data_IF_805622268577
#
_entry.id   IF_805622268577
#
_cell.length_a   1.000
_cell.length_b   1.000
_cell.length_c   1.000
_cell.angle_alpha   90.00
_cell.angle_beta   90.00
_cell.angle_gamma   90.00
#
_symmetry.space_group_name_H-M   'P 1'
#
loop_
_entity.id
_entity.type
_entity.pdbx_description
1 polymer ?
#
# COMPACT_ATOMS: atom_id res chain seq x y z
N UNK A 1 85.98 39.97 -6.39
CA UNK A 1 85.39 41.31 -5.62
C UNK A 1 84.61 40.17 -4.21
N UNK A 2 84.95 40.27 -3.29
CA UNK A 2 84.91 39.99 -1.42
C UNK A 2 83.06 40.69 -1.57
N UNK A 3 83.11 39.53 -0.11
CA UNK A 3 81.82 40.14 0.22
C UNK A 3 80.67 38.92 1.03
N UNK A 4 81.63 38.95 2.24
CA UNK A 4 80.81 38.23 3.21
C UNK A 4 79.93 37.22 3.81
N UNK A 5 80.49 36.39 4.72
CA UNK A 5 79.53 36.00 5.13
C UNK A 5 78.78 36.28 6.37
N UNK A 6 77.48 35.79 6.92
CA UNK A 6 77.11 36.27 8.09
C UNK A 6 76.24 35.40 8.58
N UNK A 7 77.60 34.50 9.20
CA UNK A 7 75.90 33.24 9.93
C UNK A 7 75.16 34.22 11.21
N UNK A 8 74.05 33.94 11.25
CA UNK A 8 72.91 34.14 12.03
C UNK A 8 72.72 32.63 12.83
N UNK A 9 72.89 32.39 14.54
CA UNK A 9 72.16 31.22 14.63
C UNK A 9 70.58 31.38 15.02
N UNK A 10 69.97 30.39 14.55
CA UNK A 10 68.41 30.36 14.69
C UNK A 10 68.25 29.85 16.80
N UNK A 11 67.71 30.40 17.07
CA UNK A 11 67.51 29.69 18.76
C UNK A 11 66.44 28.64 18.13
N UNK A 12 66.42 27.95 19.05
CA UNK A 12 65.62 26.49 19.20
C UNK A 12 64.49 26.86 19.78
N UNK A 13 63.70 27.28 19.71
CA UNK A 13 61.77 27.45 20.73
C UNK A 13 61.30 26.40 20.60
N UNK A 14 61.69 25.28 21.54
CA UNK A 14 60.59 24.21 21.79
C UNK A 14 59.20 24.80 22.18
N UNK A 15 58.55 25.20 21.78
CA UNK A 15 56.72 25.28 22.25
C UNK A 15 56.26 24.07 22.46
N UNK A 16 56.16 23.83 23.76
CA UNK A 16 55.33 22.21 24.19
C UNK A 16 53.65 22.95 23.69
N UNK A 17 52.89 23.15 22.89
CA UNK A 17 51.41 22.68 22.19
C UNK A 17 51.45 21.33 23.47
N UNK A 18 50.56 21.81 24.27
CA UNK A 18 49.46 21.29 25.25
C UNK A 18 48.68 21.05 24.30
N UNK A 19 48.15 19.87 23.54
CA UNK A 19 47.13 20.18 22.78
C UNK A 19 45.68 19.62 23.82
N UNK A 20 44.88 20.39 24.49
CA UNK A 20 43.38 19.84 25.24
C UNK A 20 42.75 19.56 23.59
N UNK A 21 42.91 18.25 23.54
CA UNK A 21 41.78 17.54 23.51
C UNK A 21 40.62 17.57 23.59
N UNK A 22 39.44 18.77 23.57
CA UNK A 22 38.40 18.67 23.92
C UNK A 22 37.72 17.28 23.14
N UNK A 23 37.43 16.50 24.05
CA UNK A 23 36.67 15.40 23.70
C UNK A 23 35.15 15.83 23.45
N UNK A 24 34.99 15.79 21.86
CA UNK A 24 33.63 15.70 21.29
C UNK A 24 32.74 15.21 22.64
N UNK A 25 31.44 15.43 22.83
CA UNK A 25 30.88 14.91 23.71
C UNK A 25 30.28 13.46 22.34
N UNK A 26 30.32 12.07 22.72
CA UNK A 26 29.93 11.12 21.78
C UNK A 26 28.65 11.64 21.22
N UNK A 27 28.25 11.21 20.24
CA UNK A 27 26.58 11.38 19.53
C UNK A 27 26.03 10.66 20.39
N UNK A 28 25.00 11.10 21.35
CA UNK A 28 24.34 10.66 22.69
C UNK A 28 23.35 9.39 21.09
N UNK A 29 23.79 8.22 21.61
CA UNK A 29 22.79 7.16 20.66
C UNK A 29 21.02 6.93 20.98
N UNK A 30 20.88 7.53 20.18
CA UNK A 30 19.49 7.85 20.15
C UNK A 30 18.50 6.77 19.92
N UNK A 31 17.83 6.35 21.43
CA UNK A 31 17.58 5.29 21.50
C UNK A 31 15.88 5.19 20.43
N UNK A 32 16.09 3.82 19.65
CA UNK A 32 15.19 3.30 18.89
C UNK A 32 13.86 3.24 19.84
N UNK A 33 12.63 4.16 19.54
CA UNK A 33 11.54 4.23 20.35
C UNK A 33 11.08 2.74 19.96
N UNK A 34 10.08 2.52 20.78
CA UNK A 34 8.99 1.40 21.41
C UNK A 34 7.80 2.07 20.49
N UNK A 35 7.04 1.02 20.06
CA UNK A 35 5.88 1.24 19.52
C UNK A 35 4.48 0.72 20.21
N UNK A 36 3.59 1.44 20.28
CA UNK A 36 2.32 -0.22 21.05
C UNK A 36 1.98 -0.76 19.56
N UNK A 37 1.55 -2.10 19.99
CA UNK A 37 0.91 -2.64 19.15
C UNK A 37 -0.31 -2.89 19.40
N UNK A 38 -1.40 -3.09 18.41
CA UNK A 38 -2.87 -2.69 18.43
C UNK A 38 -3.23 -4.45 18.68
N UNK A 39 -4.24 -4.68 18.66
CA UNK A 39 -4.43 -5.92 19.18
C UNK A 39 -6.32 -5.97 18.86
N UNK A 40 -7.02 -6.83 19.45
CA UNK A 40 -8.84 -7.16 19.56
C UNK A 40 -9.35 -6.03 20.96
N UNK A 41 -10.19 -5.20 20.53
CA UNK A 41 -11.21 -4.19 21.14
C UNK A 41 -12.93 -4.69 21.16
N UNK A 42 -13.38 -5.15 22.20
CA UNK A 42 -14.39 -5.85 22.33
C UNK A 42 -14.67 -6.54 21.22
N UNK A 43 -13.36 -8.02 20.48
CA UNK A 43 -13.69 -8.80 19.56
C UNK A 43 -13.15 -8.52 18.28
N UNK A 44 -13.34 -7.04 18.24
CA UNK A 44 -13.06 -6.51 16.55
C UNK A 44 -11.47 -6.36 16.78
N UNK A 45 -10.74 -6.42 15.19
CA UNK A 45 -9.43 -5.81 15.20
C UNK A 45 -9.28 -4.50 16.02
N UNK A 46 -8.65 -3.74 16.32
CA UNK A 46 -8.38 -2.29 17.06
C UNK A 46 -6.63 -2.20 16.51
N UNK A 47 -6.43 -1.99 15.51
CA UNK A 47 -5.01 -1.71 14.95
C UNK A 47 -4.19 -0.39 15.58
N UNK A 48 -3.52 -0.70 16.05
CA UNK A 48 -2.68 0.79 16.77
C UNK A 48 -1.82 1.70 15.48
N UNK A 49 -3.00 2.73 15.17
CA UNK A 49 -1.80 3.29 13.98
C UNK A 49 -0.47 4.22 15.07
N UNK A 50 0.27 4.86 13.77
CA UNK A 50 1.41 5.41 14.46
C UNK A 50 1.35 6.11 13.09
N UNK A 51 2.34 7.45 13.24
CA UNK A 51 2.65 8.87 12.35
C UNK A 51 3.99 9.03 11.95
N UNK A 52 4.86 8.89 10.90
CA UNK A 52 6.07 9.62 10.64
C UNK A 52 6.20 10.55 10.02
N UNK A 53 7.07 11.03 9.61
CA UNK A 53 7.97 11.64 8.08
C UNK A 53 9.23 10.68 7.47
N UNK A 54 8.67 10.35 6.43
CA UNK A 54 9.95 9.09 5.98
C UNK A 54 10.82 10.46 5.08
N UNK A 55 12.13 10.13 5.17
CA UNK A 55 13.11 11.14 4.45
C UNK A 55 13.36 10.46 3.08
N UNK A 56 13.57 10.79 1.79
CA UNK A 56 14.67 9.97 0.59
C UNK A 56 15.59 9.13 1.01
N UNK A 57 15.75 8.13 -0.04
CA UNK A 57 16.96 7.19 0.65
C UNK A 57 16.45 6.58 1.55
N UNK A 58 15.75 6.49 2.85
CA UNK A 58 16.16 6.39 4.55
C UNK A 58 15.49 5.59 4.85
N UNK A 59 15.80 4.30 5.73
CA UNK A 59 14.67 3.96 6.73
C UNK A 59 14.88 4.91 7.94
N UNK A 60 13.47 4.69 8.41
CA UNK A 60 12.96 4.22 9.89
C UNK A 60 12.84 3.21 10.41
N UNK A 61 13.17 3.14 12.03
CA UNK A 61 13.56 2.05 12.72
C UNK A 61 12.44 2.59 14.21
N UNK A 62 11.72 1.45 14.55
CA UNK A 62 11.28 1.35 15.95
C UNK A 62 11.44 -0.43 16.63
N UNK A 63 10.98 -0.41 18.10
CA UNK A 63 10.89 -1.53 18.38
C UNK A 63 9.72 -2.09 18.90
N UNK A 64 9.52 -3.27 18.66
CA UNK A 64 8.21 -4.02 19.49
C UNK A 64 8.53 -4.91 19.90
N UNK A 65 7.73 -5.44 20.86
CA UNK A 65 7.91 -6.64 21.96
C UNK A 65 6.99 -7.78 21.31
N UNK A 66 7.41 -8.83 21.12
CA UNK A 66 6.56 -10.10 20.82
C UNK A 66 6.99 -11.45 21.45
N UNK A 67 5.73 -11.98 21.67
CA UNK A 67 6.03 -13.14 22.63
C UNK A 67 5.51 -14.33 21.50
N UNK A 68 6.31 -15.84 21.95
CA UNK A 68 5.23 -16.82 21.58
C UNK A 68 4.03 -16.93 20.99
N UNK A 69 3.78 -17.56 19.73
CA UNK A 69 2.55 -17.23 19.40
C UNK A 69 1.62 -16.10 19.01
N UNK A 70 2.53 -14.95 19.12
CA UNK A 70 1.95 -13.82 18.13
C UNK A 70 2.56 -13.70 16.62
N UNK A 71 1.44 -13.15 16.03
CA UNK A 71 1.32 -12.78 14.72
C UNK A 71 1.57 -11.47 14.50
N UNK A 72 2.26 -10.95 13.65
CA UNK A 72 2.52 -9.44 13.61
C UNK A 72 2.01 -8.84 12.63
N UNK A 73 1.17 -7.81 12.03
CA UNK A 73 0.69 -7.54 10.90
C UNK A 73 1.25 -5.47 10.72
N UNK A 74 1.55 -5.32 10.16
CA UNK A 74 2.43 -4.19 9.46
C UNK A 74 1.74 -3.68 8.00
N UNK A 75 0.98 -2.45 8.56
CA UNK A 75 0.26 -1.69 7.27
C UNK A 75 0.90 0.02 7.17
N UNK A 76 1.54 -0.10 6.18
CA UNK A 76 1.82 1.37 5.83
C UNK A 76 1.21 1.89 4.43
N UNK A 77 1.13 2.82 4.99
CA UNK A 77 0.88 4.30 3.44
C UNK A 77 1.67 5.71 3.48
N UNK A 78 1.84 6.19 2.63
CA UNK A 78 2.28 7.52 2.17
C UNK A 78 1.39 8.15 1.42
N UNK A 79 1.50 9.67 1.52
CA UNK A 79 0.74 10.42 0.64
C UNK A 79 1.95 11.33 0.13
N UNK A 80 1.47 11.21 -1.49
CA UNK A 80 2.61 11.98 -2.26
C UNK A 80 2.07 13.02 -1.76
N UNK A 81 3.11 14.46 -1.87
CA UNK A 81 2.95 15.97 -1.20
C UNK A 81 2.21 16.47 -2.77
N UNK A 82 1.90 17.53 -2.63
CA UNK A 82 1.12 18.44 -3.92
C UNK A 82 2.04 18.54 -4.92
N UNK A 83 3.32 18.80 -4.72
CA UNK A 83 4.24 19.24 -5.52
C UNK A 83 4.83 17.99 -6.09
N UNK A 84 4.70 16.81 -5.61
CA UNK A 84 5.56 15.77 -5.89
C UNK A 84 5.55 15.05 -7.60
N UNK A 85 4.31 15.74 -8.11
CA UNK A 85 3.72 15.05 -9.41
C UNK A 85 4.64 15.51 -10.13
N UNK A 86 5.11 16.53 -10.53
CA UNK A 86 6.79 16.99 -11.23
C UNK A 86 8.05 16.30 -11.23
N UNK A 87 8.21 15.55 -10.44
CA UNK A 87 9.35 14.56 -10.40
C UNK A 87 8.98 13.06 -10.98
N UNK A 88 9.91 13.01 -12.11
CA UNK A 88 9.91 11.36 -12.57
C UNK A 88 10.69 10.70 -11.72
N UNK A 89 10.33 9.66 -11.50
CA UNK A 89 10.62 8.15 -11.03
C UNK A 89 10.11 7.42 -11.23
N UNK A 90 10.90 6.16 -9.62
CA UNK A 90 10.28 5.38 -9.14
C UNK A 90 10.42 5.45 -7.21
N UNK A 91 9.19 5.06 -6.80
CA UNK A 91 8.94 5.04 -5.20
C UNK A 91 8.49 3.77 -5.17
N UNK A 92 9.77 3.12 -4.15
CA UNK A 92 9.52 1.45 -3.67
C UNK A 92 9.58 2.17 -2.07
N UNK A 93 8.31 1.70 -1.63
CA UNK A 93 8.48 1.65 0.09
C UNK A 93 8.11 -0.09 0.42
N UNK A 94 8.50 0.31 1.02
CA UNK A 94 9.56 -1.62 1.61
C UNK A 94 8.86 -1.80 3.14
N UNK A 95 8.74 -2.80 4.18
CA UNK A 95 8.45 -2.84 5.24
C UNK A 95 9.55 -4.58 5.81
N UNK A 96 10.04 -4.19 6.79
CA UNK A 96 10.79 -5.41 7.74
C UNK A 96 10.29 -5.52 8.93
N UNK A 97 10.25 -7.00 9.11
CA UNK A 97 10.16 -7.32 10.28
C UNK A 97 11.23 -8.38 11.19
N UNK A 98 12.14 -7.70 11.49
CA UNK A 98 13.70 -8.37 12.13
C UNK A 98 13.35 -8.88 13.38
N UNK A 99 13.71 -9.83 13.59
CA UNK A 99 13.88 -10.76 15.55
C UNK A 99 15.23 -9.80 16.05
N UNK A 100 14.93 -10.70 17.41
CA UNK A 100 16.00 -10.24 18.19
C UNK A 100 17.13 -10.91 17.58
N UNK A 101 17.55 -11.96 16.56
CA UNK A 101 18.39 -12.72 16.40
C UNK A 101 19.21 -12.40 15.42
N UNK A 102 18.55 -11.41 14.42
CA UNK A 102 18.90 -10.34 13.12
C UNK A 102 18.66 -11.00 11.62
N UNK A 103 17.27 -12.51 12.18
CA UNK A 103 16.22 -13.09 10.69
C UNK A 103 15.02 -11.64 10.70
N UNK A 104 15.20 -12.15 9.07
CA UNK A 104 13.92 -11.53 8.43
C UNK A 104 12.72 -12.24 8.81
N UNK A 105 11.98 -12.12 10.29
CA UNK A 105 10.46 -12.77 10.11
C UNK A 105 9.62 -12.08 9.07
N UNK A 106 9.28 -12.11 8.32
CA UNK A 106 8.43 -11.14 7.26
C UNK A 106 7.64 -12.72 6.56
N UNK A 107 6.66 -13.40 6.35
CA UNK A 107 5.92 -14.66 5.88
C UNK A 107 5.09 -13.99 4.80
N UNK A 108 4.79 -12.78 4.81
CA UNK A 108 4.31 -12.18 3.76
C UNK A 108 4.50 -10.70 3.69
N UNK A 109 4.74 -9.88 2.48
CA UNK A 109 4.91 -8.33 1.96
C UNK A 109 4.34 -8.14 0.53
N UNK A 110 3.82 -6.93 0.78
CA UNK A 110 3.63 -6.29 -0.68
C UNK A 110 4.49 -4.87 -0.41
N UNK A 111 5.11 -4.43 -1.52
CA UNK A 111 5.96 -3.22 -1.32
C UNK A 111 4.65 -2.35 -1.88
N UNK A 112 4.87 -1.14 -0.91
CA UNK A 112 3.84 0.36 -1.86
C UNK A 112 4.99 0.58 -3.22
N UNK A 113 4.61 0.89 -4.33
CA UNK A 113 5.22 1.19 -6.04
C UNK A 113 4.25 2.43 -5.98
N UNK A 114 5.17 3.73 -6.80
CA UNK A 114 4.92 4.58 -7.72
C UNK A 114 6.10 4.58 -8.69
N UNK A 115 5.33 4.48 -10.09
CA UNK A 115 6.59 4.63 -11.23
C UNK A 115 5.86 6.21 -12.37
N UNK A 116 7.09 6.87 -12.35
CA UNK A 116 6.41 7.88 -13.24
C UNK A 116 6.24 9.05 -12.51
N UNK A 117 5.41 8.72 -11.76
CA UNK A 117 4.24 9.61 -11.20
C UNK A 117 3.36 9.51 -9.87
N UNK A 118 3.49 10.37 -8.94
CA UNK A 118 2.19 9.97 -7.83
C UNK A 118 0.65 10.11 -8.76
N UNK A 119 0.04 8.82 -8.81
CA UNK A 119 -1.21 8.97 -9.30
C UNK A 119 -2.13 8.76 -7.92
N UNK A 120 -1.53 8.09 -6.79
CA UNK A 120 -2.39 7.88 -5.75
C UNK A 120 -1.30 7.45 -4.55
N UNK A 121 -1.82 7.43 -3.43
CA UNK A 121 -0.68 7.03 -2.56
C UNK A 121 -0.41 5.77 -2.54
N UNK A 122 0.50 5.67 -1.98
CA UNK A 122 1.35 4.08 -1.66
C UNK A 122 1.41 3.64 -0.60
N UNK A 123 0.69 2.41 -0.85
CA UNK A 123 0.26 1.61 0.44
C UNK A 123 1.00 0.49 0.05
N UNK A 124 1.16 -0.76 1.53
CA UNK A 124 1.97 -1.55 1.30
C UNK A 124 1.60 -2.37 2.61
N UNK A 125 2.14 -3.38 2.69
CA UNK A 125 1.69 -4.29 4.42
C UNK A 125 2.99 -5.10 4.42
N UNK A 126 3.44 -5.68 5.22
CA UNK A 126 4.15 -7.12 6.24
C UNK A 126 3.56 -7.93 7.11
N UNK A 127 3.57 -9.12 7.17
CA UNK A 127 3.31 -9.93 8.37
C UNK A 127 4.60 -10.69 8.34
N UNK A 128 4.41 -11.09 9.78
CA UNK A 128 5.46 -11.73 10.39
C UNK A 128 5.07 -13.47 10.13
N UNK A 129 5.95 -14.10 10.47
CA UNK A 129 5.75 -15.41 10.64
C UNK A 129 4.87 -15.75 12.26
N UNK A 130 4.47 -16.42 12.25
CA UNK A 130 4.15 -16.61 13.85
C UNK A 130 5.65 -17.40 14.75
N UNK A 131 5.63 -15.91 15.56
CA UNK A 131 6.78 -16.72 16.73
C UNK A 131 6.71 -17.73 17.32
N UNK A 132 7.94 -18.42 16.78
CA UNK A 132 8.14 -19.57 18.17
C UNK A 132 7.96 -20.81 16.90
N UNK A 133 7.04 -20.39 15.77
CA UNK A 133 6.64 -21.29 15.15
C UNK A 133 8.15 -22.01 14.17
N UNK A 134 7.88 -23.04 13.91
CA UNK A 134 9.13 -24.08 13.10
C UNK A 134 9.50 -23.52 11.57
N UNK A 135 8.38 -22.72 11.56
CA UNK A 135 8.52 -22.49 10.13
C UNK A 135 9.38 -21.08 9.47
N UNK A 136 8.89 -19.90 10.35
CA UNK A 136 10.23 -19.22 10.25
C UNK A 136 10.97 -18.76 11.00
N UNK A 137 11.40 -19.40 12.17
CA UNK A 137 12.70 -19.41 13.15
C UNK A 137 12.66 -18.22 13.56
N UNK A 138 11.49 -17.51 13.56
CA UNK A 138 11.05 -16.47 14.48
C UNK A 138 11.33 -16.42 15.95
N UNK A 139 12.10 -15.75 16.78
CA UNK A 139 12.42 -15.84 18.29
C UNK A 139 11.52 -14.59 18.78
N UNK A 140 11.28 -15.40 20.11
CA UNK A 140 10.20 -14.39 20.96
C UNK A 140 11.56 -13.35 21.55
N UNK A 141 11.34 -11.68 22.01
CA UNK A 141 11.63 -11.19 22.53
C UNK A 141 11.59 -9.89 21.42
N UNK A 142 12.11 -8.69 21.41
CA UNK A 142 12.36 -7.55 21.20
C UNK A 142 12.96 -7.33 19.65
N UNK A 143 11.88 -7.00 18.45
CA UNK A 143 12.05 -7.01 17.44
C UNK A 143 12.35 -6.08 16.82
N UNK A 144 12.74 -5.68 15.68
CA UNK A 144 13.09 -4.18 14.39
C UNK A 144 12.03 -4.32 13.89
N UNK A 145 10.79 -3.11 13.76
CA UNK A 145 10.09 -2.53 12.74
C UNK A 145 11.35 -1.88 11.59
N UNK A 146 11.36 -2.29 10.48
CA UNK A 146 11.88 -1.21 9.69
C UNK A 146 11.39 -0.72 8.31
N UNK A 147 10.67 0.66 7.94
CA UNK A 147 10.25 0.85 6.93
C UNK A 147 11.14 1.80 5.91
N UNK A 148 11.32 1.24 4.62
CA UNK A 148 12.45 1.74 3.72
C UNK A 148 11.71 2.22 2.69
N UNK A 149 12.55 3.56 2.54
CA UNK A 149 11.65 4.33 1.11
C UNK A 149 13.24 4.27 0.10
N UNK A 150 12.71 3.95 -1.22
CA UNK A 150 13.83 3.55 -2.02
C UNK A 150 13.37 4.38 -3.09
N UNK A 151 14.33 5.09 -4.28
CA UNK A 151 14.07 5.23 -5.52
C UNK A 151 14.00 7.25 -5.39
N UNK A 152 13.59 8.04 -6.69
CA UNK A 152 13.79 9.50 -7.11
C UNK A 152 12.70 9.90 -7.02
N UNK A 153 11.29 9.19 -7.30
CA UNK A 153 10.06 9.94 -7.71
C UNK A 153 9.79 10.47 -5.71
N UNK A 154 9.31 11.74 -5.91
CA UNK A 154 9.34 12.74 -4.96
C UNK A 154 10.58 13.29 -4.50
N UNK A 155 11.47 13.09 -5.27
CA UNK A 155 13.08 13.90 -5.19
C UNK A 155 13.23 13.99 -3.96
N UNK A 156 13.90 14.85 -3.43
CA UNK A 156 14.15 15.49 -2.16
C UNK A 156 13.14 16.09 -0.86
N UNK A 157 11.93 15.76 -1.30
CA UNK A 157 10.97 15.91 -0.57
C UNK A 157 10.61 15.10 0.51
N UNK A 158 10.32 15.33 2.03
CA UNK A 158 9.66 14.24 2.84
C UNK A 158 8.52 13.63 2.55
N UNK A 159 8.15 12.61 2.85
CA UNK A 159 6.94 11.98 2.93
C UNK A 159 6.26 11.31 4.24
N UNK A 160 4.97 12.13 4.17
CA UNK A 160 4.01 12.06 5.40
C UNK A 160 3.69 10.32 5.53
N UNK A 161 4.10 9.72 6.45
CA UNK A 161 4.14 7.82 6.40
C UNK A 161 3.29 7.73 7.69
N UNK A 162 1.52 7.20 7.38
CA UNK A 162 1.14 6.54 8.48
C UNK A 162 1.25 4.83 8.39
N UNK A 163 1.29 4.56 9.38
CA UNK A 163 1.40 2.74 9.38
C UNK A 163 0.39 2.60 10.60
N UNK A 164 0.26 0.61 10.44
CA UNK A 164 -0.57 0.46 11.55
C UNK A 164 0.13 -0.96 12.30
N UNK A 165 0.44 -0.74 13.25
CA UNK A 165 0.64 -2.14 13.83
C UNK A 165 -0.30 -3.27 14.57
N UNK A 166 -0.32 -4.17 14.51
CA UNK A 166 -1.55 -4.58 15.48
C UNK A 166 -0.64 -6.62 15.12
N UNK A 167 -1.72 -7.02 15.90
CA UNK A 167 -1.38 -8.70 16.37
C UNK A 167 -2.71 -9.31 15.45
N UNK A 168 -2.40 -10.49 14.99
CA UNK A 168 -3.53 -10.85 14.08
C UNK A 168 -4.29 -12.29 15.05
N UNK A 169 -5.38 -11.58 15.32
CA UNK A 169 -5.85 -12.62 16.40
C UNK A 169 -6.37 -13.96 15.31
N UNK A 170 -6.74 -15.09 15.92
CA UNK A 170 -7.33 -16.38 15.57
C UNK A 170 -9.02 -15.77 15.19
N UNK A 171 -9.62 -16.23 14.44
CA UNK A 171 -11.02 -16.40 14.30
C UNK A 171 -11.47 -17.49 15.14
N UNK A 172 -12.34 -17.65 15.73
CA UNK A 172 -13.01 -18.63 16.97
C UNK A 172 -14.50 -19.40 16.01
N UNK A 173 -14.61 -19.15 15.06
CA UNK A 173 -15.71 -19.64 13.92
C UNK A 173 -14.85 -20.91 12.87
N UNK A 174 -15.54 -21.23 12.81
CA UNK A 174 -15.03 -22.92 12.11
C UNK A 174 -15.30 -22.66 10.81
N UNK A 175 -16.39 -21.79 10.44
CA UNK A 175 -16.56 -21.26 9.21
C UNK A 175 -15.90 -19.95 8.86
N UNK A 176 -15.13 -20.46 7.85
CA UNK A 176 -14.68 -19.14 7.22
C UNK A 176 -15.35 -19.16 5.86
N UNK A 177 -16.17 -17.81 5.24
CA UNK A 177 -17.18 -17.83 4.45
C UNK A 177 -16.44 -17.47 3.29
N UNK A 178 -16.47 -17.91 1.93
CA UNK A 178 -15.56 -17.27 0.89
C UNK A 178 -16.20 -16.56 -0.15
N UNK A 179 -15.67 -15.81 -0.42
CA UNK A 179 -16.15 -14.44 -1.51
C UNK A 179 -16.85 -14.99 -2.57
N UNK A 180 -18.22 -13.93 -2.53
CA UNK A 180 -18.91 -14.48 -3.24
C UNK A 180 -18.52 -13.48 -4.77
N UNK A 181 -19.12 -14.00 -6.19
CA UNK A 181 -18.94 -13.32 -7.25
C UNK A 181 -19.56 -11.72 -7.50
N UNK A 182 -18.54 -10.83 -7.97
CA UNK A 182 -19.02 -9.18 -7.77
C UNK A 182 -20.57 -9.45 -8.79
N UNK A 183 -21.22 -8.53 -8.02
CA UNK A 183 -22.32 -8.51 -8.23
C UNK A 183 -22.47 -7.41 -9.58
N UNK A 184 -23.42 -7.65 -10.89
CA UNK A 184 -23.88 -6.54 -11.91
C UNK A 184 -23.46 -5.11 -11.03
N UNK A 185 -22.46 -4.57 -11.90
CA UNK A 185 -22.61 -2.64 -11.84
C UNK A 185 -23.08 -1.62 -12.44
N UNK A 186 -23.35 -0.60 -11.12
CA UNK A 186 -24.46 0.15 -11.41
C UNK A 186 -24.20 1.37 -11.92
N UNK A 187 -24.34 2.41 -12.62
CA UNK A 187 -24.00 3.31 -12.86
C UNK A 187 -25.03 4.62 -12.29
N UNK A 188 -25.79 4.79 -11.34
CA UNK A 188 -26.88 5.74 -11.02
C UNK A 188 -26.41 6.57 -10.02
N UNK A 189 -25.99 7.39 -10.14
CA UNK A 189 -25.54 8.82 -9.04
C UNK A 189 -27.08 9.74 -9.47
N UNK A 190 -27.31 9.82 -8.64
CA UNK A 190 -28.50 10.76 -8.19
C UNK A 190 -28.58 12.11 -8.65
N UNK A 191 -29.34 12.76 -9.45
CA UNK A 191 -29.44 14.21 -9.33
C UNK A 191 -29.37 14.95 -8.17
N UNK A 192 -29.25 14.86 -7.68
CA UNK A 192 -29.51 15.49 -6.17
C UNK A 192 -28.84 15.05 -5.03
N UNK A 193 -27.14 15.30 -5.67
CA UNK A 193 -26.28 14.41 -4.59
C UNK A 193 -26.29 16.09 -4.19
N UNK A 194 -25.59 15.53 -2.33
CA UNK A 194 -25.31 16.19 -1.74
C UNK A 194 -23.63 16.56 -1.80
N UNK A 195 -23.58 18.06 -1.33
CA UNK A 195 -22.13 18.50 -0.84
C UNK A 195 -21.58 18.16 -0.20
N UNK A 196 -19.87 17.61 -0.77
CA UNK A 196 -19.06 16.88 0.02
C UNK A 196 -17.42 17.92 0.12
N UNK A 197 -17.52 17.62 1.41
CA UNK A 197 -16.12 18.35 1.78
C UNK A 197 -15.18 17.37 1.63
N UNK A 198 -14.24 16.73 1.05
CA UNK A 198 -13.45 15.98 1.36
C UNK A 198 -12.24 16.34 2.51
N UNK A 199 -11.49 15.93 2.92
CA UNK A 199 -10.13 16.66 3.48
C UNK A 199 -9.12 16.06 2.75
N UNK A 200 -7.96 17.11 2.52
CA UNK A 200 -6.53 16.71 1.74
C UNK A 200 -5.51 16.17 2.63
N UNK A 201 -6.02 16.06 4.25
CA UNK A 201 -5.04 14.76 5.01
C UNK A 201 -6.03 13.78 5.24
N UNK A 202 -4.86 12.28 5.22
CA UNK A 202 -5.63 11.66 5.70
C UNK A 202 -6.25 11.64 7.32
N UNK A 203 -5.92 12.03 7.93
CA UNK A 203 -6.43 12.10 9.09
C UNK A 203 -7.63 12.54 9.56
N UNK A 204 -7.72 13.33 8.72
CA UNK A 204 -9.08 14.81 9.05
C UNK A 204 -9.91 13.79 7.75
N UNK A 205 -9.93 13.09 7.53
CA UNK A 205 -10.99 12.22 6.29
C UNK A 205 -12.50 12.37 6.84
N UNK A 206 -13.45 12.76 6.29
CA UNK A 206 -14.56 12.92 6.61
C UNK A 206 -15.22 11.51 6.34
N UNK A 207 -16.14 10.97 7.91
CA UNK A 207 -17.00 9.62 7.31
C UNK A 207 -17.98 10.09 6.88
N UNK A 208 -18.67 9.36 5.97
CA UNK A 208 -19.67 9.45 4.92
C UNK A 208 -20.77 8.22 4.52
N UNK A 209 -21.81 8.32 4.05
CA UNK A 209 -22.62 6.79 4.60
C UNK A 209 -22.73 6.64 2.68
N UNK A 210 -23.27 5.66 2.43
CA UNK A 210 -23.84 5.52 0.81
C UNK A 210 -24.62 6.49 0.36
N UNK A 211 -24.23 6.87 -0.63
CA UNK A 211 -25.59 7.92 -1.21
C UNK A 211 -24.47 8.81 -2.57
N UNK A 212 -25.42 9.95 -2.92
CA UNK A 212 -24.25 10.23 -3.88
C UNK A 212 -23.98 11.72 -4.00
N UNK A 213 -22.94 12.51 -4.10
CA UNK A 213 -22.40 13.44 -3.88
C UNK A 213 -21.38 14.59 -4.57
N UNK A 214 -21.55 15.55 -4.34
CA UNK A 214 -20.69 16.72 -5.41
C UNK A 214 -19.76 17.01 -4.38
N UNK A 215 -18.47 16.91 -5.30
CA UNK A 215 -17.19 17.45 -4.69
C UNK A 215 -16.39 18.49 -5.61
N UNK A 216 -15.81 18.97 -5.22
CA UNK A 216 -14.01 19.79 -6.20
C UNK A 216 -13.06 19.03 -5.72
N UNK A 217 -12.66 18.69 -6.92
CA UNK A 217 -11.24 17.72 -6.95
C UNK A 217 -10.02 19.02 -7.35
N UNK A 218 -8.78 19.01 -6.29
CA UNK A 218 -7.74 20.44 -6.74
C UNK A 218 -7.01 19.40 -7.39
N UNK A 219 -6.07 19.65 -8.78
CA UNK A 219 -4.80 18.95 -9.04
C UNK A 219 -4.00 18.79 -8.43
N UNK A 220 -3.19 17.72 -8.22
CA UNK A 220 -1.62 17.49 -7.96
C UNK A 220 -2.49 17.33 -6.08
N UNK A 221 -3.52 17.46 -5.77
CA UNK A 221 -3.81 17.51 -4.07
C UNK A 221 -4.46 15.52 -4.20
N UNK A 222 -4.28 14.95 -3.34
CA UNK A 222 -4.64 13.87 -2.83
C UNK A 222 -6.19 14.14 -2.02
N UNK A 223 -7.50 13.66 -2.33
CA UNK A 223 -8.41 14.15 -0.97
C UNK A 223 -9.09 12.69 -0.65
N UNK A 224 -9.30 13.50 0.33
CA UNK A 224 -9.54 11.65 1.44
C UNK A 224 -11.14 11.76 1.81
N UNK A 225 -11.87 10.63 2.19
CA UNK A 225 -13.13 10.42 2.57
C UNK A 225 -13.13 9.01 3.45
N UNK A 226 -14.11 8.68 4.11
CA UNK A 226 -14.31 7.50 4.86
C UNK A 226 -15.87 6.93 5.10
N UNK A 227 -15.78 5.76 4.10
CA UNK A 227 -16.96 4.86 4.24
C UNK A 227 -17.35 3.65 5.01
N UNK A 228 -18.10 3.27 6.09
CA UNK A 228 -18.34 2.02 6.59
C UNK A 228 -18.75 1.09 5.71
N UNK A 229 -18.30 -0.01 5.74
CA UNK A 229 -18.18 -1.20 4.93
C UNK A 229 -18.25 -2.69 5.98
N UNK A 230 -19.05 -2.98 5.55
CA UNK A 230 -19.46 -4.41 6.75
C UNK A 230 -18.73 -5.24 6.34
N UNK A 231 -18.67 -6.43 6.98
CA UNK A 231 -18.49 -8.09 6.33
C UNK A 231 -19.29 -8.21 5.60
N UNK A 232 -18.81 -8.83 4.26
CA UNK A 232 -19.75 -9.27 3.81
C UNK A 232 -20.23 -8.29 2.43
N UNK A 233 -19.85 -7.51 2.65
CA UNK A 233 -20.39 -6.08 1.56
C UNK A 233 -19.18 -5.61 0.96
N UNK A 234 -19.96 -5.08 -0.53
CA UNK A 234 -17.94 -4.56 -1.25
C UNK A 234 -18.53 -2.89 -1.41
N UNK A 235 -17.22 -2.48 -1.76
CA UNK A 235 -17.80 -0.81 -1.98
C UNK A 235 -17.85 -0.56 -3.32
N UNK A 236 -18.64 -0.45 -3.71
CA UNK A 236 -19.23 0.47 -5.47
C UNK A 236 -18.79 1.99 -5.33
N UNK A 237 -17.74 2.00 -6.25
CA UNK A 237 -17.82 3.57 -6.53
C UNK A 237 -17.77 4.24 -7.94
N UNK A 238 -19.02 5.06 -8.25
CA UNK A 238 -19.35 5.50 -9.50
C UNK A 238 -18.72 7.24 -9.48
N UNK A 239 -17.98 7.66 -10.04
CA UNK A 239 -17.40 8.91 -10.66
C UNK A 239 -17.83 9.39 -12.06
N UNK A 240 -18.74 10.36 -12.23
CA UNK A 240 -18.77 11.52 -13.07
C UNK A 240 -18.37 12.49 -12.96
N UNK A 241 -17.54 12.87 -13.91
CA UNK A 241 -16.83 14.01 -14.65
C UNK A 241 -17.08 14.60 -15.71
N UNK A 242 -17.45 16.06 -15.62
CA UNK A 242 -17.53 17.30 -16.70
C UNK A 242 -16.32 16.78 -17.31
N UNK A 243 -16.88 17.88 -18.77
CA UNK A 243 -15.82 17.64 -19.98
C UNK A 243 -14.49 18.92 -19.29
N UNK A 244 -13.71 18.22 -19.21
CA UNK A 244 -12.23 18.68 -18.63
C UNK A 244 -10.96 17.97 -18.66
N UNK A 245 -9.78 18.41 -18.76
CA UNK A 245 -8.47 17.35 -19.05
C UNK A 245 -8.06 16.97 -18.06
N UNK A 246 -7.36 15.87 -18.51
CA UNK A 246 -6.34 15.55 -17.06
C UNK A 246 -7.10 14.22 -16.82
N UNK A 247 -6.88 13.65 -15.61
CA UNK A 247 -7.43 12.15 -15.05
C UNK A 247 -7.44 12.39 -13.69
N UNK A 248 -8.07 11.18 -13.45
CA UNK A 248 -8.88 11.24 -12.21
C UNK A 248 -8.04 9.91 -11.62
N UNK A 249 -7.96 9.23 -10.39
CA UNK A 249 -7.45 8.28 -10.01
C UNK A 249 -7.94 7.81 -8.43
N UNK A 250 -8.22 6.84 -8.24
CA UNK A 250 -8.84 6.45 -6.56
C UNK A 250 -7.91 4.96 -6.50
N UNK A 251 -7.85 5.54 -4.62
CA UNK A 251 -7.63 4.11 -4.21
C UNK A 251 -8.88 3.79 -3.07
N UNK A 252 -8.78 2.67 -3.15
CA UNK A 252 -9.03 2.24 -1.84
C UNK A 252 -8.46 1.51 -0.33
N UNK A 253 -8.34 1.70 0.83
CA UNK A 253 -7.25 1.66 1.76
C UNK A 253 -8.02 1.18 2.78
N UNK A 254 -8.06 -0.21 3.52
CA UNK A 254 -8.59 -0.55 4.67
C UNK A 254 -8.19 0.08 6.22
N UNK A 255 -8.94 -0.45 7.08
CA UNK A 255 -8.50 0.53 8.52
C UNK A 255 -7.07 0.10 8.86
N UNK A 256 -6.48 -0.65 8.50
CA UNK A 256 -5.47 -1.52 8.16
C UNK A 256 -4.70 -0.73 7.77
N UNK A 257 -4.11 0.00 6.93
CA UNK A 257 -3.95 0.76 6.24
C UNK A 257 -3.68 -0.21 4.62
N UNK A 258 -3.93 -1.22 4.82
CA UNK A 258 -3.59 -2.52 3.44
C UNK A 258 -4.32 -1.71 2.32
N UNK A 259 -3.75 -1.86 1.04
CA UNK A 259 -4.69 -1.50 -0.41
C UNK A 259 -6.03 -2.79 -0.08
N UNK A 260 -7.20 -2.32 -0.85
CA UNK A 260 -8.57 -3.25 -0.97
C UNK A 260 -8.37 -3.14 -3.02
N UNK A 261 -8.85 -4.41 -3.30
CA UNK A 261 -8.12 -4.44 -4.30
C UNK A 261 -9.85 -4.19 -5.28
N UNK A 262 -9.25 -3.42 -6.02
CA UNK A 262 -10.80 -3.02 -7.26
C UNK A 262 -10.64 -4.29 -7.99
N UNK A 263 -12.00 -4.70 -8.08
CA UNK A 263 -11.91 -6.18 -9.01
C UNK A 263 -12.14 -5.92 -10.49
N UNK A 264 -13.05 -4.97 -10.39
CA UNK A 264 -13.86 -4.63 -11.77
C UNK A 264 -14.63 -3.40 -11.81
N UNK A 265 -14.08 -2.75 -13.23
CA UNK A 265 -14.17 -1.02 -13.37
C UNK A 265 -14.78 -1.52 -15.14
N UNK A 266 -16.44 -0.30 -15.45
CA UNK A 266 -17.08 0.05 -16.36
C UNK A 266 -17.03 1.13 -16.51
N UNK A 267 -16.55 2.30 -17.91
CA UNK A 267 -17.12 3.26 -18.91
C UNK A 267 -18.29 3.56 -18.59
N UNK A 268 -18.75 4.75 -19.40
CA UNK A 268 -19.98 5.05 -19.81
C UNK A 268 -20.64 4.38 -21.03
N UNK A 269 -19.97 3.15 -21.29
CA UNK A 269 -20.23 2.69 -22.75
C UNK A 269 -20.17 1.10 -22.54
N UNK A 270 -20.52 0.84 -20.88
CA UNK A 270 -20.06 -0.70 -20.48
C UNK A 270 -18.67 -1.29 -20.82
N UNK A 271 -17.58 -0.66 -21.18
CA UNK A 271 -16.56 -1.36 -21.33
C UNK A 271 -15.77 -1.60 -20.35
N UNK A 272 -15.23 -2.41 -20.45
CA UNK A 272 -14.00 -2.85 -18.92
C UNK A 272 -12.94 -1.84 -19.05
N UNK A 273 -12.55 -1.13 -17.77
CA UNK A 273 -11.69 -0.09 -18.14
C UNK A 273 -10.71 -0.46 -16.87
N UNK A 274 -9.60 0.22 -16.86
CA UNK A 274 -9.13 0.36 -15.74
C UNK A 274 -9.49 1.02 -14.17
N UNK A 275 -9.61 -0.18 -13.36
CA UNK A 275 -10.47 -0.24 -12.16
C UNK A 275 -10.20 1.06 -11.26
N UNK A 276 -9.71 1.66 -11.47
CA UNK A 276 -9.00 2.81 -10.69
C UNK A 276 -8.75 4.25 -11.01
N UNK A 277 -9.07 4.13 -12.07
CA UNK A 277 -8.56 5.37 -13.64
C UNK A 277 -9.55 5.77 -14.13
N UNK A 278 -9.91 7.14 -14.40
CA UNK A 278 -10.89 7.93 -15.29
C UNK A 278 -10.07 8.96 -16.00
N UNK A 279 -9.59 8.61 -17.30
CA UNK A 279 -9.37 9.77 -17.99
C UNK A 279 -10.33 11.00 -18.62
N UNK A 280 -10.20 11.94 -18.85
CA UNK A 280 -11.29 12.61 -18.72
C UNK A 280 -11.24 13.48 -20.03
N UNK A 281 -11.63 13.72 -20.62
CA UNK A 281 -12.18 13.96 -22.17
C UNK A 281 -13.02 15.76 -21.80
N UNK A 282 -12.18 16.99 -22.87
CA UNK A 282 -12.44 18.10 -23.02
C UNK A 282 -13.94 18.26 -23.62
N UNK A 283 -14.57 16.99 -24.38
CA UNK A 283 -15.96 17.57 -25.03
C UNK A 283 -17.08 16.71 -24.55
N UNK A 284 -16.74 15.73 -23.59
CA UNK A 284 -17.76 14.97 -23.22
C UNK A 284 -17.84 14.75 -21.45
N UNK A 285 -18.87 14.67 -20.75
CA UNK A 285 -19.02 13.75 -19.30
C UNK A 285 -18.17 12.25 -19.88
N UNK A 286 -17.48 12.17 -19.00
CA UNK A 286 -17.07 10.79 -18.57
C UNK A 286 -17.44 10.03 -17.24
N UNK A 287 -17.29 8.54 -17.29
CA UNK A 287 -17.93 8.26 -16.10
C UNK A 287 -18.11 7.09 -16.11
N UNK A 288 -17.42 6.44 -14.54
CA UNK A 288 -16.62 5.07 -14.24
C UNK A 288 -17.60 4.71 -13.36
N UNK A 289 -17.56 3.44 -13.09
CA UNK A 289 -18.04 2.56 -12.13
C UNK A 289 -17.01 1.36 -11.93
N UNK A 290 -17.09 1.64 -10.52
CA UNK A 290 -15.94 -0.13 -10.35
C UNK A 290 -16.26 -0.49 -8.44
N UNK A 291 -15.31 -1.39 -8.77
CA UNK A 291 -16.44 -2.10 -7.32
C UNK A 291 -14.96 -3.03 -6.43
N UNK A 292 -15.09 -3.08 -5.11
CA UNK A 292 -13.88 -3.44 -5.16
C UNK A 292 -14.14 -5.31 -4.68
N UNK A 293 -13.23 -5.88 -3.88
CA UNK A 293 -13.18 -7.20 -3.69
C UNK A 293 -14.31 -7.09 -2.18
N UNK A 294 -14.85 -8.31 -1.77
CA UNK A 294 -15.43 -8.56 -0.97
C UNK A 294 -14.88 -8.13 0.09
N UNK A 295 -15.30 -7.29 1.43
CA UNK A 295 -14.68 -7.18 2.17
C UNK A 295 -14.78 -8.64 3.49
N UNK A 296 -13.99 -9.14 3.69
CA UNK A 296 -14.18 -10.55 4.47
C UNK A 296 -12.74 -11.00 5.33
N UNK A 297 -12.69 -10.95 6.61
CA UNK A 297 -12.15 -12.04 7.62
C UNK A 297 -11.27 -13.03 7.29
N UNK A 298 -12.30 -13.63 6.10
CA UNK A 298 -11.40 -14.79 5.10
C UNK A 298 -10.37 -14.77 4.43
N UNK A 299 -10.55 -13.13 3.75
CA UNK A 299 -9.33 -13.07 2.61
C UNK A 299 -8.44 -12.95 3.75
N UNK A 300 -7.99 -12.60 5.09
CA UNK A 300 -6.34 -13.06 5.38
C UNK A 300 -5.84 -14.00 4.87
N UNK A 301 -6.77 -15.37 5.04
CA UNK A 301 -6.20 -16.49 4.72
C UNK A 301 -6.43 -16.54 3.42
N UNK A 302 -6.85 -16.36 2.33
CA UNK A 302 -6.71 -16.53 0.79
C UNK A 302 -5.80 -16.31 0.21
N UNK A 303 -4.43 -17.01 0.05
CA UNK A 303 -3.24 -17.35 -0.43
C UNK A 303 -3.56 -17.69 -2.08
N UNK A 304 -4.09 -16.72 -2.29
CA UNK A 304 -3.78 -16.38 -3.94
C UNK A 304 -2.48 -15.71 -4.58
N UNK A 305 -1.57 -16.24 -5.26
CA UNK A 305 -0.33 -15.72 -6.00
C UNK A 305 -0.47 -14.73 -5.94
N UNK A 306 -1.29 -13.49 -6.52
CA UNK A 306 -1.61 -12.16 -6.81
C UNK A 306 -2.52 -11.00 -6.38
N UNK A 307 -3.14 -11.92 -4.98
CA UNK A 307 -4.17 -10.62 -4.49
C UNK A 307 -3.44 -10.15 -3.10
N UNK A 308 -3.72 -8.72 -3.24
CA UNK A 308 -3.52 -8.07 -2.28
C UNK A 308 -4.40 -8.55 -1.00
N UNK A 309 -4.25 -8.82 0.45
CA UNK A 309 -5.02 -8.72 1.43
C UNK A 309 -5.62 -7.86 1.84
N UNK A 310 -5.93 -6.52 1.03
CA UNK A 310 -6.41 -5.49 1.76
C UNK A 310 -7.94 -5.49 2.39
N UNK A 311 -8.95 -6.37 1.71
CA UNK A 311 -9.88 -6.22 1.91
C UNK A 311 -10.52 -7.13 3.23
N UNK A 312 -9.74 -7.78 4.05
CA UNK A 312 -9.79 -8.74 5.29
C UNK A 312 -10.48 -7.75 6.27
N UNK A 313 -10.60 -6.51 6.59
CA UNK A 313 -11.09 -5.56 8.08
C UNK A 313 -12.53 -4.94 7.07
N UNK A 314 -13.67 -5.63 7.97
CA UNK A 314 -14.73 -4.33 7.73
C UNK A 314 -14.54 -3.51 8.85
N UNK A 315 -15.17 -2.49 8.25
CA UNK A 315 -15.10 -0.76 8.91
C UNK A 315 -14.78 0.36 8.21
N UNK A 316 -14.27 1.12 8.56
CA UNK A 316 -14.09 2.86 7.58
C UNK A 316 -12.94 1.74 6.63
N UNK A 317 -13.35 2.17 5.90
CA UNK A 317 -12.66 1.99 4.58
C UNK A 317 -12.39 3.67 3.96
N UNK A 318 -10.96 3.91 3.63
CA UNK A 318 -10.33 4.85 3.60
C UNK A 318 -10.85 5.32 1.35
N UNK A 319 -10.95 5.95 1.00
CA UNK A 319 -11.03 6.30 0.03
C UNK A 319 -10.11 8.09 -0.71
N UNK A 320 -9.16 7.36 -1.09
CA UNK A 320 -8.71 8.56 -1.75
C UNK A 320 -8.73 9.04 -3.39
N UNK A 321 -9.02 9.84 -3.21
CA UNK A 321 -9.45 10.87 -4.94
C UNK A 321 -8.13 11.86 -5.20
N UNK A 322 -7.24 11.59 -6.41
CA UNK A 322 -6.77 12.20 -7.01
C UNK A 322 -6.82 12.76 -8.31
N UNK A 323 -6.65 14.15 -8.68
CA UNK A 323 -6.99 15.05 -9.68
C UNK A 323 -5.88 15.14 -10.56
N UNK A 324 -5.41 14.66 -11.80
CA UNK A 324 -4.18 15.01 -12.13
C UNK A 324 -4.57 15.83 -13.53
N UNK A 325 -3.58 16.89 -13.77
CA UNK A 325 -3.70 17.77 -14.88
C UNK A 325 -2.00 18.88 -15.60
N UNK A 326 -2.40 19.01 -16.48
CA UNK A 326 -1.12 19.57 -16.85
C UNK A 326 -0.78 21.14 -16.03
N UNK A 327 -1.90 21.53 -16.30
CA UNK A 327 -1.82 22.81 -15.30
C UNK A 327 -2.51 23.02 -13.78
N UNK A 328 -2.48 23.82 -12.92
CA UNK A 328 -3.20 23.38 -11.31
C UNK A 328 -4.60 24.14 -12.26
N UNK A 329 -5.45 23.60 -11.99
CA UNK A 329 -6.58 23.13 -12.20
C UNK A 329 -7.86 22.42 -11.11
N UNK A 330 -8.96 23.04 -11.09
CA UNK A 330 -10.22 22.15 -10.18
C UNK A 330 -11.12 21.96 -10.96
N UNK A 331 -11.53 20.93 -11.30
CA UNK A 331 -12.73 20.28 -11.48
C UNK A 331 -13.88 19.41 -10.05
N UNK A 332 -15.19 19.72 -10.76
CA UNK A 332 -16.39 19.25 -9.91
C UNK A 332 -16.78 18.15 -10.25
N UNK A 333 -16.79 17.53 -9.53
CA UNK A 333 -17.47 15.17 -9.75
C UNK A 333 -18.37 15.11 -9.14
N UNK A 334 -19.51 14.54 -10.10
CA UNK A 334 -20.31 13.66 -9.11
C UNK A 334 -19.68 12.46 -9.05
N UNK A 335 -20.02 11.66 -7.10
CA UNK A 335 -19.58 10.80 -6.32
C UNK A 335 -20.69 9.56 -6.33
N UNK A 336 -20.52 8.80 -6.57
CA UNK A 336 -21.86 7.97 -5.59
C UNK A 336 -20.56 6.76 -5.23
N UNK A 337 -21.35 6.45 -3.94
CA UNK A 337 -20.84 5.52 -2.93
C UNK A 337 -21.78 4.16 -2.55
N UNK A 338 -21.58 3.30 -2.61
CA UNK A 338 -22.52 2.08 -2.45
C UNK A 338 -21.74 0.86 -1.16
N UNK A 339 -22.33 0.48 -0.37
CA UNK A 339 -21.92 -0.78 0.50
C UNK A 339 -22.94 -1.49 -0.39
N UNK A 340 -22.64 -2.76 -1.39
CA UNK A 340 -23.21 -3.75 -1.64
C UNK A 340 -22.80 -5.06 -1.23
N UNK A 341 -23.87 -5.55 -1.23
CA UNK A 341 -23.85 -7.00 -0.54
C UNK A 341 -24.57 -7.38 0.67
N UNK A 342 -24.55 -7.82 1.06
CA UNK A 342 -25.27 -8.43 2.72
C UNK A 342 -24.16 -8.41 3.58
N UNK A 343 -24.93 -7.84 4.52
CA UNK A 343 -23.91 -7.12 5.96
C UNK A 343 -23.99 -8.32 6.91
N UNK A 344 -23.16 -9.22 6.46
CA UNK A 344 -22.39 -10.02 7.49
C UNK A 344 -22.13 -9.74 8.80
N UNK A 345 -22.30 -10.35 10.69
CA UNK A 345 -21.91 -10.34 11.45
C UNK A 345 -20.29 -10.88 11.23
N UNK A 346 -19.88 -9.62 11.95
CA UNK A 346 -18.23 -9.68 12.01
C UNK A 346 -17.59 -10.98 12.83
N UNK A 347 -16.60 -11.63 12.56
CA UNK A 347 -16.37 -13.38 13.44
C UNK A 347 -15.57 -12.50 14.53
N UNK A 348 -16.13 -13.26 15.69
CA UNK A 348 -15.54 -13.17 16.62
C UNK A 348 -14.32 -13.48 17.13
N UNK A 349 -13.60 -12.29 17.07
CA UNK A 349 -11.70 -12.85 17.06
C UNK A 349 -11.57 -12.68 18.67
N UNK A 350 -10.28 -13.53 18.74
CA UNK A 350 -10.13 -13.67 19.90
C UNK A 350 -8.43 -14.01 19.57
N UNK A 351 -7.42 -13.55 20.76
CA UNK A 351 -5.88 -14.56 20.67
C UNK A 351 -6.46 -15.93 21.37
N UNK A 352 -5.55 -16.84 20.59
CA UNK A 352 -5.57 -18.20 20.86
C UNK A 352 -4.61 -18.27 22.09
N UNK A 353 -4.80 -19.15 22.83
CA UNK A 353 -3.96 -20.19 23.98
C UNK A 353 -2.92 -20.35 23.44
N UNK A 354 -1.67 -20.40 23.53
CA UNK A 354 -0.33 -20.82 23.13
C UNK A 354 -0.49 -21.75 22.58
N UNK A 355 -0.53 -22.25 21.77
CA UNK A 355 -1.13 -23.75 20.48
C UNK A 355 -2.42 -23.90 20.02
N UNK A 356 -3.31 -22.93 20.07
CA UNK A 356 -4.23 -23.05 19.20
C UNK A 356 -4.20 -22.03 18.09
N UNK A 357 -2.95 -21.03 17.86
CA UNK A 357 -2.28 -20.34 16.55
C UNK A 357 -1.67 -21.50 15.64
N UNK A 358 -1.33 -22.83 16.28
CA UNK A 358 -0.68 -24.01 15.69
C UNK A 358 -1.76 -24.46 14.54
N UNK A 359 -3.37 -24.41 14.97
CA UNK A 359 -4.50 -24.68 14.25
C UNK A 359 -3.98 -24.22 12.89
N UNK A 360 -4.41 -22.84 13.14
CA UNK A 360 -4.86 -22.07 12.21
C UNK A 360 -3.62 -22.12 10.95
N UNK A 361 -2.27 -22.07 11.26
CA UNK A 361 -1.36 -22.73 10.70
C UNK A 361 -1.29 -23.43 9.91
N UNK A 362 -1.49 -25.19 10.35
CA UNK A 362 -2.22 -25.83 10.19
C UNK A 362 -3.26 -26.16 8.72
N UNK A 363 -4.36 -25.31 9.34
CA UNK A 363 -5.16 -25.28 8.53
C UNK A 363 -4.75 -24.23 6.76
N UNK A 364 -3.89 -23.33 7.04
CA UNK A 364 -3.57 -22.81 6.34
C UNK A 364 -2.74 -23.62 5.32
N UNK A 365 -1.84 -24.43 5.96
CA UNK A 365 -0.82 -25.22 5.22
C UNK A 365 -1.41 -27.12 4.65
N UNK A 366 -2.45 -27.00 4.89
CA UNK A 366 -3.26 -28.37 4.76
C UNK A 366 -4.39 -27.47 3.60
N UNK A 367 -4.48 -26.32 3.71
CA UNK A 367 -5.53 -25.37 2.60
C UNK A 367 -4.27 -25.62 1.32
N UNK A 368 -3.25 -25.25 1.42
CA UNK A 368 -1.95 -24.91 0.33
C UNK A 368 -1.83 -26.16 -0.01
N UNK A 369 -1.31 -27.37 0.93
CA UNK A 369 -1.01 -28.31 0.07
C UNK A 369 -2.11 -29.23 -0.75
N UNK A 370 -3.71 -29.19 -0.10
CA UNK A 370 -4.45 -29.02 -1.13
C UNK A 370 -5.08 -28.53 -2.24
N UNK A 371 -4.35 -27.41 -2.42
CA UNK A 371 -4.71 -26.25 -3.75
C UNK A 371 -3.43 -26.67 -4.88
N UNK A 372 -2.38 -26.79 -3.96
CA UNK A 372 -0.81 -27.79 -4.58
C UNK A 372 -1.35 -29.01 -5.32
N UNK A 373 -1.99 -29.42 -5.29
CA UNK A 373 -2.72 -30.90 -5.24
C UNK A 373 -3.79 -31.05 -6.09
N UNK A 374 -4.55 -29.89 -6.41
CA UNK A 374 -5.51 -30.01 -7.90
C UNK A 374 -4.49 -30.21 -8.64
N UNK A 375 -5.50 -30.87 -9.57
CA UNK A 375 -4.56 -31.31 -11.24
C UNK A 375 -4.62 -30.24 -12.05
N UNK A 376 -3.24 -29.27 -12.11
CA UNK A 376 -3.99 -28.30 -13.25
C UNK A 376 -4.31 -28.88 -13.84
N UNK A 377 -5.59 -27.96 -14.30
CA UNK A 377 -6.65 -28.56 -15.92
C UNK A 377 -5.55 -28.06 -16.79
N UNK A 378 -5.58 -29.36 -17.86
CA UNK A 378 -4.95 -29.52 -18.90
C UNK A 378 -4.81 -28.03 -19.62
N UNK A 379 -3.81 -27.01 -19.09
CA UNK A 379 -3.35 -25.86 -19.77
C UNK A 379 -3.67 -26.50 -21.98
N UNK A 380 -4.75 -26.80 -22.48
CA UNK A 380 -4.62 -26.49 -24.08
C UNK A 380 -3.88 -25.20 -24.49
N UNK A 381 -1.94 -25.48 -24.28
CA UNK A 381 -1.33 -24.85 -25.57
C UNK A 381 -1.96 -24.09 -26.79
N UNK A 382 -2.83 -22.76 -26.35
CA UNK A 382 -3.19 -22.22 -27.99
C UNK A 382 -1.57 -22.24 -28.72
N UNK A 383 -1.92 -22.68 -29.60
CA UNK A 383 -0.50 -23.09 -30.21
C UNK A 383 0.05 -21.55 -31.34
N UNK A 384 0.50 -20.38 -30.20
CA UNK A 384 0.79 -18.95 -30.48
C UNK A 384 2.28 -19.42 -31.27
N UNK A 385 2.18 -20.33 -31.73
CA UNK A 385 4.02 -20.77 -32.46
C UNK A 385 3.15 -20.21 -34.07
N UNK A 386 2.42 -20.86 -34.60
CA UNK A 386 1.57 -20.41 -35.97
C UNK A 386 1.86 -19.36 -35.99
N UNK A 387 1.59 -18.21 -35.48
CA UNK A 387 1.43 -16.67 -36.33
C UNK A 387 2.75 -16.14 -35.72
N UNK A 388 3.63 -16.35 -35.52
CA UNK A 388 4.73 -15.95 -35.72
C UNK A 388 5.70 -16.57 -36.49
N UNK A 389 5.56 -17.64 -37.07
CA UNK A 389 6.44 -18.21 -38.13
C UNK A 389 5.67 -17.59 -39.26
N UNK A 390 4.31 -17.22 -39.57
CA UNK A 390 3.94 -16.56 -40.63
C UNK A 390 4.28 -15.39 -40.91
N UNK A 391 4.64 -14.50 -39.96
CA UNK A 391 4.48 -13.19 -40.13
C UNK A 391 6.37 -12.75 -40.61
N UNK A 392 7.02 -13.86 -40.23
CA UNK A 392 8.19 -13.92 -40.43
C UNK A 392 8.46 -14.23 -42.42
N UNK A 393 7.96 -15.25 -42.38
CA UNK A 393 7.54 -15.75 -44.13
C UNK A 393 6.91 -14.53 -44.90
N UNK A 394 6.09 -14.02 -44.44
CA UNK A 394 5.69 -12.71 -45.18
C UNK A 394 6.43 -11.24 -45.12
N UNK A 395 7.50 -11.24 -44.30
CA UNK A 395 8.42 -9.84 -44.25
C UNK A 395 9.27 -10.61 -44.82
N UNK A 396 10.13 -11.65 -45.17
CA UNK A 396 11.33 -12.03 -45.74
C UNK A 396 10.69 -12.13 -47.46
N UNK A 397 9.35 -12.66 -48.04
CA UNK A 397 8.91 -12.79 -49.27
C UNK A 397 9.05 -10.92 -49.67
N UNK A 398 8.61 -10.18 -49.15
CA UNK A 398 8.03 -8.57 -49.33
C UNK A 398 9.74 -7.95 -49.37
N UNK A 399 10.61 -8.25 -48.47
CA UNK A 399 12.25 -7.75 -48.95
C UNK A 399 12.68 -8.31 -49.66
N UNK A 400 12.49 -9.49 -50.79
CA UNK A 400 13.03 -9.99 -51.53
C UNK A 400 11.87 -9.44 -53.05
N UNK A 401 11.04 -9.40 -52.70
CA UNK A 401 10.50 -8.30 -53.66
C UNK A 401 10.82 -6.68 -53.89
N UNK A 402 11.10 -6.23 -53.24
CA UNK A 402 11.67 -4.94 -53.38
C UNK A 402 13.53 -4.73 -53.94
N UNK A 403 13.98 -5.90 -53.61
CA UNK A 403 15.41 -5.77 -54.06
C UNK A 403 15.50 -6.38 -55.65
N UNK A 404 14.23 -6.30 -56.61
CA UNK A 404 14.10 -6.63 -58.20
C UNK A 404 13.40 -4.85 -58.50
#
# INVERSE_FOLDING_TARGET
MKGTRRRRAAALLCALGISLFTALPAPATESIPFLQVGGVKNGQPDPTRHHAILPPEQSLRWKVELKHGDHLALGMMVTPPEDAASVPGLARITADIIDPTGNHCVSESSDGTAANEFTQPISGFATSYVVGDTFGNCTPGTYDIVITRKGTLGGAHELPLDFTLWKIPTATTDTIATSAPPPELSMNIDNSAATLHTATTFNDAPTVHAGSYETTLHSGTTQWLRIPIAEGQRLQIAIEAPPTQGTINWAVIGPNLYPVDIEEGTNNYGETTIPYRLKLDTTEVRKVTSITQEIRWGNIIEDTEFNHKGGFLAGEQNVALRYSADTPQSTTIRLALHAVGNAEPAPKLSYGVAGEAVEVSDAIRARKTSRNNQPTSPFIPIASGALLATAILVFGLLFMLRRR
#
